data_IF_993007823584
#
_entry.id   IF_993007823584
#
_cell.length_a   1.000
_cell.length_b   1.000
_cell.length_c   1.000
_cell.angle_alpha   90.00
_cell.angle_beta   90.00
_cell.angle_gamma   90.00
#
_symmetry.space_group_name_H-M   'P 1'
#
loop_
_entity.id
_entity.type
_entity.pdbx_description
1 polymer ?
#
# COMPACT_ATOMS: atom_id res chain seq x y z
N UNK A 1 7.16 -23.76 40.78
CA UNK A 1 7.97 -22.45 41.05
C UNK A 1 8.55 -22.62 39.32
N UNK A 2 7.20 -23.24 38.67
CA UNK A 2 7.60 -23.82 37.06
C UNK A 2 7.26 -22.52 35.96
N UNK A 3 6.04 -21.67 36.05
CA UNK A 3 5.95 -20.82 35.19
C UNK A 3 6.55 -19.54 34.56
N UNK A 4 7.79 -19.14 35.84
CA UNK A 4 8.39 -18.40 35.46
C UNK A 4 9.50 -18.74 34.15
N UNK A 5 9.86 -19.88 34.04
CA UNK A 5 11.01 -20.45 33.40
C UNK A 5 10.33 -20.58 32.28
N UNK A 6 9.01 -20.40 31.36
CA UNK A 6 8.74 -20.37 30.32
C UNK A 6 8.52 -18.79 30.03
N UNK A 7 8.26 -17.92 31.00
CA UNK A 7 8.26 -16.28 30.78
C UNK A 7 9.33 -16.15 29.50
N UNK A 8 10.15 -16.36 29.30
CA UNK A 8 11.27 -15.99 28.15
C UNK A 8 10.71 -16.96 26.65
N UNK A 9 10.21 -17.83 26.70
CA UNK A 9 9.84 -18.42 25.31
C UNK A 9 8.29 -17.38 25.23
N UNK A 10 7.59 -17.29 26.22
CA UNK A 10 6.42 -16.94 25.97
C UNK A 10 6.29 -14.83 25.39
N UNK A 11 7.30 -14.57 25.92
CA UNK A 11 7.37 -13.37 25.51
C UNK A 11 7.84 -13.37 24.33
N UNK A 12 8.98 -14.13 23.76
CA UNK A 12 9.38 -14.29 22.14
C UNK A 12 8.38 -14.48 21.37
N UNK A 13 7.78 -15.40 22.10
CA UNK A 13 6.08 -15.98 20.84
C UNK A 13 5.27 -14.67 20.73
N UNK A 14 5.11 -13.74 21.78
CA UNK A 14 4.26 -12.83 21.71
C UNK A 14 5.17 -11.57 20.70
N UNK A 15 6.49 -11.05 21.46
CA UNK A 15 6.96 -10.65 20.07
C UNK A 15 6.96 -11.06 18.64
N UNK A 16 7.06 -12.20 18.25
CA UNK A 16 7.07 -12.78 16.94
C UNK A 16 5.58 -12.67 16.17
N UNK A 17 4.47 -13.09 16.81
CA UNK A 17 3.36 -12.80 16.39
C UNK A 17 2.98 -11.11 16.44
N UNK A 18 3.41 -10.47 17.42
CA UNK A 18 2.89 -8.82 16.90
C UNK A 18 3.76 -8.31 15.77
N UNK A 19 5.29 -8.55 15.25
CA UNK A 19 5.85 -8.73 14.56
C UNK A 19 5.50 -9.18 13.32
N UNK A 20 5.16 -10.23 13.42
CA UNK A 20 4.43 -10.98 11.87
C UNK A 20 3.17 -10.32 11.38
N UNK A 21 2.23 -10.09 12.50
CA UNK A 21 1.09 -9.07 12.49
C UNK A 21 1.33 -7.40 11.46
N UNK A 22 3.22 -6.84 12.07
CA UNK A 22 3.16 -5.85 11.77
C UNK A 22 4.00 -6.11 10.24
N UNK A 23 4.37 -7.10 9.65
CA UNK A 23 4.81 -7.76 8.44
C UNK A 23 4.17 -8.55 7.47
N UNK A 24 2.92 -8.43 8.20
CA UNK A 24 1.65 -8.64 7.02
C UNK A 24 1.54 -8.08 6.05
N UNK A 25 2.40 -8.88 4.73
CA UNK A 25 1.69 -7.53 3.57
C UNK A 25 0.20 -7.11 3.28
N UNK A 26 -0.10 -6.18 3.12
CA UNK A 26 -1.42 -5.56 3.24
C UNK A 26 -2.16 -6.60 1.89
N UNK A 27 -3.59 -6.85 2.40
CA UNK A 27 -4.07 -7.29 1.12
C UNK A 27 -4.45 -6.13 -0.22
N UNK A 28 -4.18 -7.08 -0.73
CA UNK A 28 -4.49 -5.86 -2.48
C UNK A 28 -5.21 -4.94 -2.30
N UNK A 29 -6.25 -5.35 -1.94
CA UNK A 29 -7.83 -4.80 -1.38
C UNK A 29 -7.71 -3.05 -0.86
N UNK A 30 -7.22 -3.84 0.25
CA UNK A 30 -6.47 -2.57 1.39
C UNK A 30 -5.80 -1.63 1.18
N UNK A 31 -4.54 -2.08 0.01
CA UNK A 31 -3.65 -1.28 -0.13
C UNK A 31 -4.10 -0.33 -1.21
N UNK A 32 -4.80 -1.01 -2.36
CA UNK A 32 -5.67 0.08 -3.44
C UNK A 32 -6.75 1.35 -2.49
N UNK A 33 -7.61 0.17 -1.86
CA UNK A 33 -8.50 1.59 -0.44
C UNK A 33 -7.42 2.58 -0.19
N UNK A 34 -6.79 2.00 0.61
CA UNK A 34 -5.74 3.17 1.23
C UNK A 34 -5.38 4.55 0.51
N UNK A 35 -5.00 3.85 -0.34
CA UNK A 35 -4.68 4.88 -1.68
C UNK A 35 -5.85 5.63 -2.73
N UNK A 36 -6.66 5.23 -2.76
CA UNK A 36 -7.86 5.68 -3.27
C UNK A 36 -8.63 6.95 -2.08
N UNK A 37 -8.23 6.41 -0.76
CA UNK A 37 -8.50 7.60 0.34
C UNK A 37 -7.55 8.54 0.37
N UNK A 38 -6.75 8.59 -0.32
CA UNK A 38 -5.35 9.36 -0.12
C UNK A 38 -5.45 9.88 -1.00
N UNK A 39 -5.88 9.56 -2.36
CA UNK A 39 -6.06 10.44 -3.29
C UNK A 39 -7.28 11.42 -3.48
N UNK A 40 -8.56 10.65 -2.99
CA UNK A 40 -10.18 11.64 -2.30
C UNK A 40 -9.41 12.43 -1.24
N UNK A 41 -8.38 12.28 -0.61
CA UNK A 41 -8.55 13.59 0.33
C UNK A 41 -7.50 14.67 0.06
N UNK A 42 -6.25 14.59 -0.98
CA UNK A 42 -5.85 15.65 -1.70
C UNK A 42 -6.41 16.32 -3.15
N UNK A 43 -7.02 14.85 -3.84
CA UNK A 43 -8.00 16.08 -5.05
C UNK A 43 -9.15 16.06 -4.67
N UNK A 44 -9.87 17.36 -4.44
CA UNK A 44 -11.47 17.14 -4.21
C UNK A 44 -12.31 17.36 -5.54
N UNK A 45 -12.97 15.81 -4.92
CA UNK A 45 -14.50 15.55 -6.04
C UNK A 45 -13.25 14.18 -6.85
N UNK A 46 -12.49 13.97 -6.62
CA UNK A 46 -12.08 12.29 -7.08
C UNK A 46 -12.54 11.10 -6.42
N UNK A 47 -12.99 10.09 -6.69
CA UNK A 47 -13.72 9.12 -6.52
C UNK A 47 -12.84 7.93 -6.40
N UNK A 48 -13.14 6.52 -5.63
CA UNK A 48 -12.31 5.44 -5.11
C UNK A 48 -12.50 4.68 -6.65
N UNK A 49 -13.32 4.96 -7.00
CA UNK A 49 -14.09 4.81 -8.66
C UNK A 49 -12.88 4.34 -9.87
N UNK A 50 -12.35 5.37 -9.10
CA UNK A 50 -11.32 6.80 -10.87
C UNK A 50 -9.58 6.02 -10.59
N UNK A 51 -10.04 5.11 -9.28
CA UNK A 51 -8.46 4.47 -9.43
C UNK A 51 -8.54 3.01 -9.84
N UNK A 52 -7.81 2.67 -10.79
CA UNK A 52 -7.89 1.42 -11.69
C UNK A 52 -5.90 0.66 -10.84
N UNK A 53 -6.20 -0.19 -10.42
CA UNK A 53 -4.72 -1.48 -9.55
C UNK A 53 -4.43 -1.89 -11.02
N UNK A 54 -2.97 -2.00 -11.68
CA UNK A 54 -2.22 -3.02 -11.67
C UNK A 54 -1.02 -3.36 -10.91
N UNK A 55 -0.77 -4.78 -11.33
CA UNK A 55 0.32 -5.36 -11.10
C UNK A 55 1.49 -4.59 -11.30
N UNK A 56 2.55 -4.19 -10.47
CA UNK A 56 3.66 -3.85 -10.86
C UNK A 56 4.56 -4.81 -11.31
N UNK A 57 5.71 -4.31 -12.05
CA UNK A 57 6.99 -5.02 -12.39
C UNK A 57 8.10 -4.68 -11.61
N UNK A 58 9.37 -5.43 -11.13
CA UNK A 58 10.12 -5.17 -10.80
C UNK A 58 10.21 -4.47 -9.39
N UNK A 59 10.54 -3.79 -8.81
CA UNK A 59 10.74 -2.55 -7.29
C UNK A 59 8.92 -2.22 -6.76
N UNK A 60 8.05 -2.38 -7.92
CA UNK A 60 6.90 -2.08 -7.35
C UNK A 60 6.18 -3.18 -7.39
N UNK A 61 5.62 -3.69 -6.68
CA UNK A 61 4.39 -4.70 -6.30
C UNK A 61 2.72 -4.44 -6.88
N UNK A 62 2.70 -3.00 -6.54
CA UNK A 62 1.32 -2.71 -7.33
C UNK A 62 1.37 -1.14 -7.81
N UNK A 63 0.69 -0.76 -8.84
CA UNK A 63 0.36 0.13 -9.01
C UNK A 63 -0.71 0.18 -9.35
N UNK A 64 -1.16 1.70 -8.57
CA UNK A 64 -2.51 2.45 -8.55
C UNK A 64 -2.62 3.66 -9.12
N UNK A 65 -3.24 3.76 -10.80
CA UNK A 65 -3.38 4.83 -11.15
C UNK A 65 -5.28 5.44 -10.93
N UNK A 66 -4.71 6.98 -10.25
CA UNK A 66 -5.96 7.37 -10.17
C UNK A 66 -6.06 8.66 -11.34
N UNK A 67 -7.62 8.58 -11.53
CA UNK A 67 -7.78 10.25 -12.44
C UNK A 67 -7.82 9.88 -13.57
N UNK A 68 -9.30 10.54 -14.43
CA UNK A 68 -9.24 10.47 -15.82
C UNK A 68 -8.89 11.66 -16.34
N UNK A 69 -8.83 12.99 -16.06
CA UNK A 69 -8.14 13.55 -16.72
C UNK A 69 -6.34 14.01 -16.62
N UNK A 70 -5.91 13.70 -15.34
CA UNK A 70 -4.88 14.04 -14.88
C UNK A 70 -4.75 12.79 -14.02
N UNK A 71 -3.48 11.87 -14.50
CA UNK A 71 -3.35 10.29 -14.09
C UNK A 71 -2.73 10.71 -12.83
N UNK A 72 -2.87 10.50 -12.00
CA UNK A 72 -2.12 10.14 -10.82
C UNK A 72 -1.43 8.86 -10.41
N UNK A 73 -0.13 8.30 -10.76
CA UNK A 73 0.29 7.03 -10.63
C UNK A 73 1.14 6.57 -9.24
N UNK A 74 0.49 5.91 -8.61
CA UNK A 74 1.23 5.61 -7.11
C UNK A 74 1.94 4.11 -7.47
N UNK A 75 3.11 4.10 -6.86
CA UNK A 75 4.14 2.80 -7.29
C UNK A 75 4.23 2.43 -5.34
N UNK A 76 3.93 1.17 -5.36
CA UNK A 76 3.47 0.74 -4.11
C UNK A 76 4.82 -0.66 -3.77
N UNK A 77 5.13 -0.68 -2.60
CA UNK A 77 6.03 -1.70 -2.31
C UNK A 77 5.33 -2.84 -1.72
N UNK A 78 5.96 -4.54 -1.48
CA UNK A 78 5.28 -5.50 -1.06
C UNK A 78 4.52 -5.21 0.54
N UNK A 79 4.83 -4.24 0.47
CA UNK A 79 4.50 -4.18 2.30
C UNK A 79 3.04 -3.05 1.90
N UNK A 80 2.64 -3.03 0.89
CA UNK A 80 1.37 -1.73 0.12
C UNK A 80 2.59 0.15 0.99
N UNK A 81 3.53 0.37 0.97
CA UNK A 81 3.92 1.28 1.06
C UNK A 81 4.19 2.25 -0.33
N UNK A 82 3.55 3.22 -0.48
CA UNK A 82 3.83 4.49 -1.52
C UNK A 82 5.43 4.70 -1.51
N UNK A 83 5.84 4.05 -2.57
CA UNK A 83 7.52 4.51 -2.98
C UNK A 83 8.05 5.33 -3.90
N UNK A 84 7.08 5.94 -4.75
CA UNK A 84 6.72 6.64 -5.64
C UNK A 84 5.34 7.33 -6.29
N UNK A 85 5.66 8.42 -6.37
CA UNK A 85 3.90 9.01 -6.89
C UNK A 85 4.20 9.78 -8.04
N UNK A 86 3.99 9.79 -9.34
CA UNK A 86 3.64 10.67 -10.61
C UNK A 86 2.22 11.13 -11.06
N UNK A 87 2.45 12.48 -10.53
CA UNK A 87 1.07 13.29 -11.78
C UNK A 87 1.44 13.03 -12.91
N UNK A 88 0.57 13.07 -13.95
CA UNK A 88 0.62 12.78 -15.32
C UNK A 88 -0.01 14.26 -15.71
N UNK A 89 0.32 15.11 -15.97
CA UNK A 89 -0.71 16.55 -16.72
C UNK A 89 -0.88 15.71 -18.10
N UNK A 90 -1.66 15.59 -18.58
CA UNK A 90 -2.42 15.43 -20.61
C UNK A 90 -1.96 16.50 -20.99
N UNK A 91 -1.62 17.01 -22.07
CA UNK A 91 -1.49 15.37 -23.36
C UNK A 91 -0.51 15.00 -23.64
N UNK A 92 0.93 14.34 -23.84
CA UNK A 92 1.50 13.45 -24.73
C UNK A 92 1.95 12.56 -23.86
N UNK A 93 1.98 11.65 -23.89
CA UNK A 93 3.21 10.24 -23.91
C UNK A 93 3.90 10.35 -25.19
N UNK A 94 4.30 11.34 -25.40
CA UNK A 94 5.60 11.34 -26.28
C UNK A 94 6.29 9.93 -26.75
N UNK A 95 5.73 9.41 -28.07
CA UNK A 95 6.13 8.10 -28.60
C UNK A 95 6.35 8.81 -29.82
#
# INVERSE_FOLDING_TARGET
MRPVLWLPVLLVCVLAAVYGLRLRAPDMGEAIERVARLHADRVPGAKASDCAATPGDGNAWLVVACGDAVRTVYRLDRSGRVIARQAMDGPGAGL
#
